data_IF_429563056382
#
_entry.id   IF_429563056382
#
_cell.length_a   1.000
_cell.length_b   1.000
_cell.length_c   1.000
_cell.angle_alpha   90.00
_cell.angle_beta   90.00
_cell.angle_gamma   90.00
#
_symmetry.space_group_name_H-M   'P 1'
#
loop_
_entity.id
_entity.type
_entity.pdbx_description
1 polymer ?
#
# COMPACT_ATOMS: atom_id res chain seq x y z
N UNK A 1 2.41 11.42 26.43
CA UNK A 1 2.18 12.82 24.98
C UNK A 1 3.58 12.82 25.14
N UNK A 2 4.51 13.19 25.91
CA UNK A 2 5.94 13.67 25.95
C UNK A 2 6.64 12.70 25.10
N UNK A 3 6.22 11.60 25.35
CA UNK A 3 7.77 10.69 24.71
C UNK A 3 7.23 9.98 23.10
N UNK A 4 5.77 10.64 22.90
CA UNK A 4 5.42 10.54 21.59
C UNK A 4 6.25 11.70 20.50
N UNK A 5 5.76 13.08 21.14
CA UNK A 5 6.58 14.08 20.59
C UNK A 5 8.65 13.94 20.38
N UNK A 6 8.76 13.38 21.76
CA UNK A 6 10.43 13.14 21.88
C UNK A 6 10.75 12.00 20.50
N UNK A 7 9.85 10.96 20.41
CA UNK A 7 10.04 10.17 19.43
C UNK A 7 9.82 10.75 17.69
N UNK A 8 8.87 11.80 17.76
CA UNK A 8 8.89 12.51 16.71
C UNK A 8 9.85 13.38 16.07
N UNK A 9 10.13 14.13 17.05
CA UNK A 9 11.57 14.60 16.96
C UNK A 9 12.81 14.34 16.83
N UNK A 10 12.78 13.51 17.05
CA UNK A 10 14.31 12.15 16.65
C UNK A 10 14.29 12.05 15.18
N UNK A 11 13.24 12.23 14.57
CA UNK A 11 13.21 11.27 13.06
C UNK A 11 14.40 12.34 12.40
N UNK A 12 14.83 11.68 11.47
CA UNK A 12 15.30 12.19 10.42
C UNK A 12 14.85 12.63 9.17
N UNK A 13 14.94 13.46 8.50
CA UNK A 13 14.02 14.18 7.25
C UNK A 13 13.42 13.38 5.94
N UNK A 14 14.63 11.45 5.92
CA UNK A 14 14.20 11.12 4.94
C UNK A 14 12.93 9.73 5.80
N UNK A 15 12.89 9.60 7.49
CA UNK A 15 12.50 9.31 8.20
C UNK A 15 10.89 9.63 8.25
N UNK A 16 10.55 11.01 8.33
CA UNK A 16 9.74 12.14 8.29
C UNK A 16 8.80 11.75 7.14
N UNK A 17 9.65 11.85 5.70
CA UNK A 17 9.27 11.54 4.24
C UNK A 17 8.49 10.20 4.38
N UNK A 18 9.03 9.08 4.63
CA UNK A 18 8.39 7.64 4.66
C UNK A 18 7.21 7.34 5.50
N UNK A 19 7.83 8.12 6.62
CA UNK A 19 6.40 8.39 7.71
C UNK A 19 4.91 9.02 7.06
N UNK A 20 4.72 10.04 6.30
CA UNK A 20 3.80 10.67 5.90
C UNK A 20 3.60 9.66 4.71
N UNK A 21 3.96 8.75 3.76
CA UNK A 21 3.81 8.70 2.72
C UNK A 21 2.89 7.67 3.48
N UNK A 22 3.57 6.27 4.66
CA UNK A 22 2.92 5.60 5.32
C UNK A 22 1.29 5.66 5.89
N UNK A 23 0.85 6.92 6.24
CA UNK A 23 0.16 7.60 6.29
C UNK A 23 -1.22 8.51 5.86
N UNK A 24 -0.49 8.73 4.57
CA UNK A 24 -1.15 9.63 3.76
C UNK A 24 -1.49 8.52 2.26
N UNK A 25 -0.71 7.09 2.07
CA UNK A 25 -1.26 6.25 1.27
C UNK A 25 -2.23 5.26 1.53
N UNK A 26 -2.82 5.11 2.77
CA UNK A 26 -4.12 4.32 2.84
C UNK A 26 -5.41 6.26 2.71
N UNK A 27 -5.27 7.25 2.90
CA UNK A 27 -6.19 8.25 2.95
C UNK A 27 -6.50 8.32 1.45
N UNK A 28 -5.74 8.76 0.74
CA UNK A 28 -5.55 8.71 -0.59
C UNK A 28 -5.90 7.38 -1.19
N UNK A 29 -5.91 6.14 -1.20
CA UNK A 29 -7.05 5.12 -1.51
C UNK A 29 -8.12 5.27 -1.11
N UNK A 30 -8.62 5.84 -0.44
CA UNK A 30 -9.76 5.85 0.76
C UNK A 30 -10.46 6.80 -0.46
N UNK A 31 -9.95 8.10 -0.26
CA UNK A 31 -10.41 9.19 -1.36
C UNK A 31 -10.58 9.14 -3.07
N UNK A 32 -9.75 8.30 -3.23
CA UNK A 32 -10.04 7.71 -4.47
C UNK A 32 -11.33 6.99 -4.96
N UNK A 33 -11.74 6.93 -4.22
CA UNK A 33 -13.37 6.28 -4.00
C UNK A 33 -14.16 7.74 -4.36
N UNK A 34 -13.67 8.85 -4.34
CA UNK A 34 -14.70 9.53 -4.19
C UNK A 34 -15.02 9.92 -6.27
N UNK A 35 -14.36 9.97 -7.16
CA UNK A 35 -14.67 9.96 -8.29
C UNK A 35 -15.19 9.05 -9.04
N UNK A 36 -15.86 7.85 -8.69
CA UNK A 36 -16.53 7.15 -8.47
C UNK A 36 -17.79 7.41 -8.04
N UNK A 37 -18.20 8.09 -7.28
CA UNK A 37 -19.22 8.38 -6.83
C UNK A 37 -19.69 8.03 -5.70
N UNK A 38 -18.67 7.57 -4.72
CA UNK A 38 -19.02 6.88 -3.23
C UNK A 38 -17.68 6.92 -2.49
N UNK A 39 -17.83 8.54 -1.83
CA UNK A 39 -17.33 9.29 -0.93
C UNK A 39 -17.16 8.69 0.52
N UNK A 40 -16.14 8.63 1.19
CA UNK A 40 -16.17 7.98 1.87
C UNK A 40 -16.58 9.14 3.55
N UNK A 41 -17.74 8.65 4.29
CA UNK A 41 -17.70 9.90 5.32
C UNK A 41 -16.70 10.11 6.09
N UNK A 42 -16.30 11.85 6.55
CA UNK A 42 -15.17 12.13 7.06
C UNK A 42 -14.95 11.29 8.60
N UNK A 43 -15.75 10.26 9.00
CA UNK A 43 -15.30 9.60 10.48
C UNK A 43 -14.54 8.23 10.16
N UNK A 44 -14.35 7.93 8.74
CA UNK A 44 -14.44 6.86 8.31
C UNK A 44 -12.63 7.03 7.68
N UNK A 45 -12.63 8.36 7.21
CA UNK A 45 -11.44 9.11 6.92
C UNK A 45 -10.78 9.01 8.10
N UNK A 46 -11.63 10.05 9.32
CA UNK A 46 -10.63 9.70 10.49
C UNK A 46 -9.87 8.61 10.69
N UNK A 47 -10.68 7.21 10.72
CA UNK A 47 -10.56 5.95 11.74
C UNK A 47 -9.35 5.78 10.53
N UNK A 48 -9.05 5.75 9.22
CA UNK A 48 -7.87 5.40 8.54
C UNK A 48 -6.81 6.10 8.73
N UNK A 49 -7.33 7.92 9.16
CA UNK A 49 -6.16 8.45 9.51
C UNK A 49 -5.25 8.25 10.93
N UNK A 50 -6.55 8.00 11.79
CA UNK A 50 -6.06 7.71 13.44
C UNK A 50 -5.05 6.23 13.35
N UNK A 51 -5.48 5.26 12.76
CA UNK A 51 -5.04 3.97 12.15
C UNK A 51 -3.70 3.72 11.75
N UNK A 52 -3.59 4.66 10.70
CA UNK A 52 -2.24 4.97 9.51
C UNK A 52 -1.36 5.44 10.62
N UNK A 53 -1.49 6.65 11.28
CA UNK A 53 -0.74 7.35 11.94
C UNK A 53 -0.54 7.22 13.20
N UNK A 54 -1.23 5.62 14.30
CA UNK A 54 -0.98 4.90 14.78
C UNK A 54 0.30 3.77 14.46
N UNK A 55 -0.05 3.44 13.26
CA UNK A 55 1.11 2.65 12.49
C UNK A 55 2.60 3.21 12.14
N UNK A 56 2.39 4.68 12.13
CA UNK A 56 3.58 5.08 11.39
C UNK A 56 4.46 5.33 12.71
N UNK A 57 4.03 5.98 14.01
CA UNK A 57 4.81 5.84 15.28
C UNK A 57 5.02 4.34 15.99
N UNK A 58 4.17 3.43 15.67
CA UNK A 58 4.46 1.73 16.48
C UNK A 58 4.08 1.30 15.21
N UNK A 59 5.26 0.58 14.19
CA UNK A 59 5.07 0.09 13.32
C UNK A 59 4.77 -1.43 13.39
N UNK A 60 5.31 -2.11 14.64
CA UNK A 60 4.74 -3.17 14.98
C UNK A 60 3.62 -3.77 15.90
N UNK A 61 2.20 -2.52 15.56
CA UNK A 61 1.16 -2.45 16.27
C UNK A 61 0.51 -3.00 14.86
N UNK A 62 -0.84 -3.76 15.12
CA UNK A 62 -1.86 -4.25 14.52
C UNK A 62 -2.72 -2.65 13.50
N UNK A 63 -2.20 -1.47 14.02
CA UNK A 63 -3.44 -0.72 13.56
C UNK A 63 -2.72 -0.49 11.77
N UNK A 64 -1.37 -0.93 11.51
CA UNK A 64 -1.69 -0.77 9.85
C UNK A 64 -2.49 -1.32 9.15
N UNK A 65 -2.37 -2.74 9.64
CA UNK A 65 -3.54 -4.20 9.07
C UNK A 65 -5.02 -3.61 9.53
N UNK A 66 -5.62 -2.60 10.28
CA UNK A 66 -6.81 -1.69 10.50
C UNK A 66 -6.72 -1.08 9.42
N UNK A 67 -5.64 0.14 9.16
CA UNK A 67 -5.70 1.09 8.01
C UNK A 67 -6.16 0.11 6.97
N UNK A 68 -5.47 -0.77 6.51
CA UNK A 68 -5.78 -1.34 5.49
C UNK A 68 -7.21 -2.02 5.36
N UNK A 69 -7.32 -2.85 6.07
CA UNK A 69 -8.57 -3.37 6.27
C UNK A 69 -10.20 -2.04 6.17
N UNK A 70 -10.02 -1.13 6.69
CA UNK A 70 -10.70 0.19 6.84
C UNK A 70 -10.98 0.46 4.90
N UNK A 71 -9.48 0.51 4.52
CA UNK A 71 -9.60 1.16 2.87
C UNK A 71 -10.00 -0.12 2.16
N UNK A 72 -9.41 -0.60 2.49
CA UNK A 72 -10.25 -2.28 1.80
C UNK A 72 -11.90 -2.22 1.54
N UNK A 73 -12.47 -2.63 3.07
CA UNK A 73 -13.59 -2.36 3.15
C UNK A 73 -14.73 -1.00 2.50
N UNK A 74 -13.98 -0.27 2.69
CA UNK A 74 -14.84 0.75 2.07
C UNK A 74 -14.82 0.90 0.03
N UNK A 75 -13.50 0.10 -0.64
CA UNK A 75 -13.61 -0.36 -1.75
C UNK A 75 -15.03 -1.48 -2.01
N UNK A 76 -14.81 -2.61 -1.05
CA UNK A 76 -15.56 -3.58 -1.31
C UNK A 76 -17.41 -2.94 -1.62
N UNK A 77 -17.97 -1.64 -1.16
CA UNK A 77 -18.67 -0.79 -0.97
C UNK A 77 -18.82 0.00 -2.31
N UNK A 78 -18.10 0.15 -3.03
CA UNK A 78 -18.25 1.18 -4.10
C UNK A 78 -18.43 -0.33 -5.08
N UNK A 79 -19.42 1.25 -5.71
CA UNK A 79 -20.03 -0.61 -6.97
C UNK A 79 -19.07 -0.87 -8.17
N UNK A 80 -19.55 -1.98 -8.12
CA UNK A 80 -18.62 -2.56 -9.71
C UNK A 80 -18.44 -2.07 -11.02
N UNK A 81 -19.42 -1.19 -11.10
CA UNK A 81 -20.13 -0.44 -12.22
C UNK A 81 -18.70 0.19 -13.12
N UNK A 82 -18.13 -0.76 -14.30
CA UNK A 82 -17.05 -0.65 -14.81
C UNK A 82 -15.46 -0.25 -14.28
N UNK A 83 -14.99 -1.17 -12.80
CA UNK A 83 -14.03 -0.46 -12.11
C UNK A 83 -13.13 1.01 -12.54
N UNK A 84 -13.88 1.86 -11.64
CA UNK A 84 -13.01 3.19 -12.11
C UNK A 84 -11.75 3.07 -12.63
N UNK A 85 -10.75 4.13 -13.13
CA UNK A 85 -9.37 4.37 -13.35
C UNK A 85 -9.06 4.66 -11.78
N UNK A 86 -9.29 5.25 -11.00
CA UNK A 86 -9.11 5.66 -9.83
C UNK A 86 -8.73 4.79 -9.32
N UNK A 87 -9.30 3.55 -9.29
CA UNK A 87 -9.31 2.02 -8.40
C UNK A 87 -7.45 1.84 -8.66
N UNK A 88 -6.39 2.44 -10.05
CA UNK A 88 -5.53 1.78 -9.97
C UNK A 88 -4.75 3.29 -9.40
N UNK A 89 -5.33 4.15 -8.62
CA UNK A 89 -4.51 5.08 -7.63
C UNK A 89 -4.65 4.93 -6.68
N UNK A 90 -5.60 4.47 -5.91
CA UNK A 90 -5.43 3.52 -4.63
C UNK A 90 -4.79 2.01 -4.61
N UNK A 91 -4.61 1.79 -5.55
CA UNK A 91 -3.40 0.62 -5.63
C UNK A 91 -2.17 1.00 -5.24
N UNK A 92 -1.84 2.13 -6.42
CA UNK A 92 -0.65 2.46 -6.38
C UNK A 92 -0.11 3.27 -4.54
N UNK A 93 -1.32 4.23 -3.66
CA UNK A 93 -0.91 4.97 -2.81
C UNK A 93 -1.17 3.59 -1.92
N UNK A 94 -1.92 2.32 -1.60
CA UNK A 94 -1.50 1.53 -0.54
C UNK A 94 -0.40 0.67 -1.27
N UNK A 95 0.27 0.32 -2.06
CA UNK A 95 1.78 -0.08 -2.12
C UNK A 95 2.35 0.39 -2.36
N UNK A 96 2.50 1.96 -1.86
CA UNK A 96 3.60 2.95 -1.80
C UNK A 96 3.54 2.97 -0.49
N UNK A 97 2.53 3.12 0.71
CA UNK A 97 2.62 3.22 2.25
C UNK A 97 3.34 1.86 2.57
N UNK A 98 2.76 0.82 1.92
CA UNK A 98 3.56 -0.82 2.16
C UNK A 98 5.09 -0.41 2.43
N UNK A 99 5.50 -0.10 1.11
CA UNK A 99 7.04 0.03 0.67
C UNK A 99 7.24 1.05 1.41
N UNK A 100 7.02 2.16 1.49
CA UNK A 100 7.47 3.08 2.89
C UNK A 100 7.36 2.58 4.11
N UNK A 101 6.73 1.61 4.77
CA UNK A 101 6.86 1.02 6.27
C UNK A 101 7.80 0.44 6.00
N UNK A 102 8.24 -0.82 5.20
CA UNK A 102 9.18 -1.59 5.07
C UNK A 102 10.42 -1.00 4.98
N UNK A 103 10.56 0.44 4.31
CA UNK A 103 11.91 0.89 4.09
C UNK A 103 12.32 1.64 5.25
N UNK A 104 10.87 2.17 5.98
CA UNK A 104 11.51 3.18 7.54
C UNK A 104 11.62 1.93 8.51
N UNK A 105 11.38 0.85 8.21
CA UNK A 105 11.82 -0.14 9.18
C UNK A 105 12.87 -0.68 8.99
N UNK A 106 13.81 -0.69 7.81
CA UNK A 106 14.98 -0.89 7.59
C UNK A 106 16.39 -0.11 8.02
N UNK A 107 15.80 1.31 9.03
CA UNK A 107 17.06 1.84 9.75
C UNK A 107 16.55 2.39 11.01
N UNK A 108 16.85 2.50 11.61
CA UNK A 108 16.74 3.32 12.85
C UNK A 108 16.08 4.96 12.83
N UNK A 109 15.30 5.27 13.83
CA UNK A 109 14.31 6.54 13.53
C UNK A 109 15.24 7.43 13.31
N UNK A 110 16.70 8.01 13.40
CA UNK A 110 17.12 8.95 13.55
C UNK A 110 18.39 8.77 12.59
N UNK A 111 18.28 7.61 12.02
CA UNK A 111 19.44 7.14 11.15
C UNK A 111 18.34 7.23 9.11
N UNK A 112 19.44 7.44 8.32
CA UNK A 112 19.50 7.96 6.98
C UNK A 112 19.13 6.77 6.17
N UNK A 113 17.79 6.89 5.83
CA UNK A 113 18.28 5.68 4.64
C UNK A 113 18.99 5.30 4.05
N UNK A 114 19.68 4.15 3.33
CA UNK A 114 20.17 4.50 2.58
C UNK A 114 19.63 3.96 1.12
N UNK A 115 20.00 5.42 0.22
CA UNK A 115 19.47 4.96 -1.05
C UNK A 115 19.30 3.87 -2.13
N UNK A 116 20.58 3.04 -1.87
CA UNK A 116 20.35 1.24 -2.84
C UNK A 116 18.76 0.70 -1.97
N UNK A 117 18.65 1.17 -0.69
CA UNK A 117 17.39 -0.02 -0.36
C UNK A 117 16.27 0.74 -0.44
N UNK A 118 16.15 2.10 -0.57
CA UNK A 118 15.30 2.43 -1.16
C UNK A 118 14.88 2.66 -2.85
N UNK A 119 15.84 3.01 -3.68
CA UNK A 119 15.90 2.12 -4.95
C UNK A 119 15.47 0.50 -5.62
N UNK A 120 15.63 -0.26 -4.46
CA UNK A 120 15.89 -2.00 -4.72
C UNK A 120 14.09 -1.73 -4.33
N UNK A 121 13.73 -1.51 -3.24
CA UNK A 121 12.17 -1.69 -3.53
C UNK A 121 11.21 -0.89 -4.09
N UNK A 122 11.68 0.28 -4.15
CA UNK A 122 11.32 1.38 -5.34
C UNK A 122 10.79 0.28 -6.51
N UNK A 123 11.66 -0.37 -7.48
CA UNK A 123 11.84 -1.52 -8.55
C UNK A 123 10.65 -2.38 -8.53
N UNK A 124 11.11 -3.09 -7.05
CA UNK A 124 10.20 -4.03 -6.73
C UNK A 124 8.42 -3.84 -6.65
N UNK A 125 8.76 -2.46 -6.21
CA UNK A 125 7.18 -1.88 -6.25
C UNK A 125 6.24 -1.99 -7.52
N UNK A 126 7.28 -0.89 -8.45
CA UNK A 126 7.01 -0.57 -10.23
C UNK A 126 6.70 -2.04 -10.72
N UNK A 127 7.56 -3.10 -10.20
CA UNK A 127 7.24 -3.77 -11.05
C UNK A 127 6.03 -4.79 -10.79
N UNK A 128 5.65 -4.92 -9.19
CA UNK A 128 4.18 -4.93 -8.62
C UNK A 128 2.99 -4.69 -9.20
N UNK A 129 3.07 -3.09 -9.31
CA UNK A 129 2.64 -2.29 -9.65
C UNK A 129 1.92 -1.98 -11.39
N UNK A 130 3.23 -2.45 -12.11
CA UNK A 130 2.93 -3.38 -13.13
C UNK A 130 1.72 -4.27 -13.39
N UNK A 131 1.46 -5.05 -12.49
CA UNK A 131 0.25 -6.23 -12.70
C UNK A 131 -1.00 -5.59 -12.42
N UNK A 132 -1.52 -4.12 -11.61
CA UNK A 132 -2.72 -3.68 -11.71
C UNK A 132 -2.93 -2.67 -12.89
N UNK A 133 -2.50 -2.32 -14.09
CA UNK A 133 -3.33 -2.22 -14.79
C UNK A 133 -3.59 -3.30 -16.07
N UNK A 134 -2.95 -3.93 -16.05
CA UNK A 134 -2.92 -5.40 -16.63
C UNK A 134 -4.25 -6.16 -16.14
N UNK A 135 -4.29 -6.38 -14.52
CA UNK A 135 -5.35 -6.74 -14.05
C UNK A 135 -6.73 -5.88 -14.26
N UNK A 136 -6.38 -4.69 -14.08
CA UNK A 136 -7.57 -3.68 -14.89
C UNK A 136 -8.29 -4.02 -15.66
N UNK A 137 -7.17 -3.63 -17.45
CA UNK A 137 -7.64 -3.90 -18.61
C UNK A 137 -8.14 -5.54 -18.91
N UNK A 138 -7.88 -6.21 -18.37
CA UNK A 138 -8.63 -7.79 -17.99
C UNK A 138 -9.76 -7.77 -17.49
N UNK A 139 -9.90 -7.20 -16.67
CA UNK A 139 -11.22 -6.59 -15.54
C UNK A 139 -12.26 -6.62 -16.74
N UNK A 140 -12.13 -5.55 -17.20
CA UNK A 140 -12.86 -4.77 -18.20
C UNK A 140 -13.42 -5.07 -19.40
N UNK A 141 -12.27 -6.10 -20.28
CA UNK A 141 -12.91 -6.96 -20.98
C UNK A 141 -13.55 -8.17 -20.48
N UNK A 142 -13.83 -8.32 -19.60
CA UNK A 142 -13.59 -10.01 -19.17
C UNK A 142 -15.70 -9.27 -18.78
N UNK A 143 -15.80 -8.18 -18.17
CA UNK A 143 -16.98 -7.56 -17.50
C UNK A 143 -17.86 -7.55 -18.68
N UNK A 144 -17.51 -7.43 -19.65
CA UNK A 144 -18.42 -7.80 -20.79
C UNK A 144 -19.52 -8.81 -21.21
N UNK A 145 -18.71 -9.99 -20.47
CA UNK A 145 -19.32 -11.47 -20.86
C UNK A 145 -19.22 -12.16 -19.62
N UNK A 146 -19.53 -11.72 -18.71
CA UNK A 146 -19.70 -12.65 -17.25
C UNK A 146 -18.57 -13.77 -17.13
N UNK A 147 -17.75 -12.99 -16.03
CA UNK A 147 -17.04 -13.42 -15.50
C UNK A 147 -16.99 -15.19 -14.28
N UNK A 148 -16.60 -15.86 -14.55
CA UNK A 148 -16.76 -17.47 -13.76
C UNK A 148 -16.84 -17.22 -12.02
N UNK A 149 -17.25 -17.74 -11.70
CA UNK A 149 -17.40 -17.29 -10.51
C UNK A 149 -15.74 -18.07 -10.05
N UNK A 150 -14.95 -17.69 -8.79
CA UNK A 150 -13.60 -18.05 -8.61
C UNK A 150 -12.63 -17.24 -9.56
N UNK A 151 -12.91 -16.91 -10.34
CA UNK A 151 -11.85 -16.18 -11.49
C UNK A 151 -11.00 -15.12 -11.02
N UNK A 152 -11.67 -14.51 -9.75
CA UNK A 152 -10.94 -13.25 -9.33
C UNK A 152 -10.09 -14.22 -8.18
N UNK A 153 -10.43 -14.50 -7.12
CA UNK A 153 -9.54 -15.15 -5.65
C UNK A 153 -8.40 -16.29 -6.87
N UNK A 154 -8.93 -17.41 -7.83
CA UNK A 154 -7.61 -17.60 -8.38
C UNK A 154 -6.58 -16.78 -8.97
N UNK A 155 -7.00 -15.62 -9.97
CA UNK A 155 -6.28 -14.43 -10.43
C UNK A 155 -4.88 -13.82 -9.42
N UNK A 156 -6.09 -13.79 -7.88
CA UNK A 156 -5.46 -13.26 -7.14
C UNK A 156 -4.01 -14.14 -6.60
N UNK A 157 -4.68 -15.64 -6.00
CA UNK A 157 -3.39 -16.83 -5.97
C UNK A 157 -2.49 -16.56 -7.05
N UNK A 158 -2.44 -16.66 -8.08
CA UNK A 158 -1.74 -16.92 -9.60
C UNK A 158 -0.69 -15.86 -9.54
N UNK A 159 -0.96 -14.16 -9.09
CA UNK A 159 -0.41 -13.44 -8.88
C UNK A 159 0.61 -13.44 -7.50
N UNK A 160 -0.06 -13.36 -6.48
CA UNK A 160 0.78 -13.61 -5.44
C UNK A 160 1.68 -14.86 -5.60
N UNK A 161 1.66 -16.00 -5.97
CA UNK A 161 2.50 -17.29 -6.84
C UNK A 161 3.53 -16.39 -7.24
N UNK A 162 3.05 -15.84 -8.72
CA UNK A 162 4.43 -15.16 -9.21
C UNK A 162 5.11 -14.35 -8.81
N UNK A 163 4.48 -13.25 -7.93
CA UNK A 163 5.45 -12.66 -7.05
C UNK A 163 6.64 -13.52 -6.09
N UNK A 164 5.82 -14.14 -5.39
CA UNK A 164 6.29 -14.92 -4.82
C UNK A 164 8.30 -15.89 -5.31
N UNK A 165 7.09 -16.61 -6.69
CA UNK A 165 8.44 -16.80 -7.36
C UNK A 165 9.79 -16.03 -7.74
N UNK A 166 9.04 -14.70 -8.30
CA UNK A 166 10.17 -13.66 -8.65
C UNK A 166 11.32 -13.21 -7.34
N UNK A 167 10.33 -13.50 -6.21
CA UNK A 167 11.37 -12.63 -5.33
C UNK A 167 12.16 -13.84 -4.67
N UNK A 168 11.87 -15.01 -4.86
CA UNK A 168 13.02 -15.88 -4.93
C UNK A 168 13.69 -16.15 -5.66
N UNK A 169 13.50 -16.25 -6.83
CA UNK A 169 14.45 -16.42 -7.97
C UNK A 169 15.68 -15.31 -8.15
N UNK A 170 15.83 -14.35 -7.12
CA UNK A 170 16.74 -13.29 -6.80
C UNK A 170 17.75 -13.74 -6.02
N UNK A 171 18.76 -14.56 -5.69
CA UNK A 171 19.35 -14.56 -5.03
C UNK A 171 20.07 -13.61 -3.85
N UNK A 172 19.91 -13.48 -2.62
CA UNK A 172 20.27 -12.83 -1.37
C UNK A 172 21.71 -12.54 -1.71
N UNK A 173 22.56 -11.41 -2.27
CA UNK A 173 23.47 -11.53 -2.82
C UNK A 173 24.58 -11.00 -1.12
N UNK A 174 25.57 -11.79 -0.96
CA UNK A 174 26.45 -12.20 -0.59
C UNK A 174 26.88 -11.22 -0.31
N UNK A 175 26.97 -10.52 0.91
CA UNK A 175 27.83 -9.42 1.14
C UNK A 175 29.73 -9.45 0.93
N UNK A 176 30.43 -9.43 -0.07
CA UNK A 176 32.05 -9.22 0.13
C UNK A 176 32.55 -9.29 1.52
N UNK A 177 33.13 -10.24 2.42
CA UNK A 177 33.44 -9.92 3.60
C UNK A 177 34.70 -8.57 3.47
#
# INVERSE_FOLDING_TARGET
MSDALAVLRSWSVSQRGLRAVVVLGPVVALLAAGPAGEPPPWWWVAAVVVSAGWHAVLPDSGAGLVALLLAVGWWVRVPDDGLPASSLVAAAAVLAAHVAALVAASAPPDGRVDGGVLRSWTLRAVAVLAAAPVLWVLARALGEQGAPPGLWPAGLLAVVLAVAAATSAFPSGGRPG
#
